data_IF_747152312206
#
_entry.id   IF_747152312206
#
_cell.length_a   1.000
_cell.length_b   1.000
_cell.length_c   1.000
_cell.angle_alpha   90.00
_cell.angle_beta   90.00
_cell.angle_gamma   90.00
#
_symmetry.space_group_name_H-M   'P 1'
#
loop_
_entity.id
_entity.type
_entity.pdbx_description
1 polymer ?
#
# COMPACT_ATOMS: atom_id res chain seq x y z
N UNK A 1 -17.37 15.57 -54.38
CA UNK A 1 -16.83 15.86 -53.03
C UNK A 1 -15.80 14.56 -52.31
N UNK A 2 -14.88 14.36 -52.09
CA UNK A 2 -13.99 13.98 -50.58
C UNK A 2 -14.53 12.40 -50.36
N UNK A 3 -13.14 11.42 -49.88
CA UNK A 3 -11.48 11.99 -49.87
C UNK A 3 -10.92 10.77 -50.07
N UNK A 4 -9.74 10.56 -50.05
CA UNK A 4 -8.57 9.47 -49.67
C UNK A 4 -8.93 8.74 -48.67
N UNK A 5 -9.00 7.34 -48.57
CA UNK A 5 -8.28 6.26 -47.84
C UNK A 5 -6.99 5.94 -47.93
N UNK A 6 -6.32 6.57 -46.83
CA UNK A 6 -5.05 6.28 -46.98
C UNK A 6 -4.92 4.72 -46.61
N UNK A 7 -4.37 4.00 -46.76
CA UNK A 7 -4.03 2.53 -46.00
C UNK A 7 -3.10 2.82 -45.06
N UNK A 8 -3.68 2.64 -43.68
CA UNK A 8 -2.73 2.68 -43.29
C UNK A 8 -2.62 0.95 -42.70
N UNK A 9 -1.27 0.48 -42.86
CA UNK A 9 -0.85 -0.89 -41.94
C UNK A 9 -1.28 -1.04 -40.52
N UNK A 10 -1.92 -1.65 -40.27
CA UNK A 10 -2.55 -2.34 -38.76
C UNK A 10 -0.87 -3.44 -38.74
N UNK A 11 -0.08 -2.66 -38.04
CA UNK A 11 1.31 -3.24 -37.53
C UNK A 11 0.60 -4.00 -36.01
N UNK A 12 0.00 -5.21 -36.21
CA UNK A 12 0.12 -5.98 -35.22
C UNK A 12 1.25 -5.91 -34.45
N UNK A 13 1.00 -5.36 -32.83
CA UNK A 13 2.32 -5.55 -31.89
C UNK A 13 2.28 -6.66 -31.58
N UNK A 14 3.50 -7.93 -31.54
CA UNK A 14 3.48 -8.83 -30.93
C UNK A 14 3.33 -9.34 -29.55
N UNK A 15 2.65 -10.35 -29.29
CA UNK A 15 3.30 -11.03 -28.12
C UNK A 15 3.52 -10.86 -26.79
N UNK A 16 2.68 -10.37 -26.05
CA UNK A 16 3.15 -10.34 -24.30
C UNK A 16 2.15 -11.62 -23.97
N UNK A 17 2.42 -12.51 -23.55
CA UNK A 17 1.28 -13.45 -22.86
C UNK A 17 1.02 -12.92 -21.64
N UNK A 18 -0.37 -13.18 -21.55
CA UNK A 18 -1.56 -13.52 -20.75
C UNK A 18 -0.89 -13.80 -19.38
N UNK A 19 0.09 -14.18 -18.98
CA UNK A 19 1.09 -14.90 -17.81
C UNK A 19 1.64 -13.66 -17.08
N UNK A 20 1.66 -12.41 -18.22
CA UNK A 20 2.98 -11.28 -17.76
C UNK A 20 1.95 -10.70 -16.57
N UNK A 21 0.25 -11.04 -16.78
CA UNK A 21 -0.19 -9.47 -15.90
C UNK A 21 -0.61 -10.26 -14.58
N UNK A 22 0.04 -11.58 -14.11
CA UNK A 22 -0.18 -11.86 -12.80
C UNK A 22 0.82 -11.98 -11.94
N UNK A 23 2.12 -10.83 -12.69
CA UNK A 23 2.91 -10.66 -11.99
C UNK A 23 2.74 -9.03 -11.40
N UNK A 24 2.12 -8.36 -11.54
CA UNK A 24 1.05 -7.24 -11.27
C UNK A 24 0.37 -7.49 -9.61
N UNK A 25 0.08 -8.65 -8.86
CA UNK A 25 -0.22 -8.79 -7.84
C UNK A 25 1.24 -8.03 -6.88
N UNK A 26 0.47 -6.54 -6.73
CA UNK A 26 0.93 -5.42 -6.13
C UNK A 26 2.12 -5.95 -5.13
N UNK A 27 3.41 -6.14 -5.48
CA UNK A 27 4.68 -6.33 -4.41
C UNK A 27 4.40 -5.97 -3.35
N UNK A 28 5.00 -6.33 -2.15
CA UNK A 28 5.07 -6.06 -0.83
C UNK A 28 5.30 -4.54 -0.63
N UNK A 29 6.94 -4.26 -0.95
CA UNK A 29 6.84 -2.59 -1.65
C UNK A 29 6.03 -1.78 -2.30
N UNK A 30 5.40 -2.25 -3.11
CA UNK A 30 4.32 -1.48 -3.77
C UNK A 30 3.22 -1.57 -2.43
N UNK A 31 2.80 -2.36 -1.73
CA UNK A 31 2.03 -2.29 -0.63
C UNK A 31 1.97 -1.21 0.70
N UNK A 32 3.43 -1.56 0.80
CA UNK A 32 3.78 -0.66 2.40
C UNK A 32 5.20 -0.03 2.62
N UNK A 33 5.64 0.27 1.35
CA UNK A 33 7.08 0.72 1.43
C UNK A 33 6.92 1.94 0.28
N UNK A 34 5.53 2.55 0.26
CA UNK A 34 5.20 4.01 -0.47
C UNK A 34 5.09 5.01 0.51
N UNK A 35 5.40 6.21 0.19
CA UNK A 35 5.55 6.95 1.16
C UNK A 35 5.01 8.50 0.29
N UNK A 36 3.07 8.88 0.64
CA UNK A 36 3.22 10.04 -0.47
C UNK A 36 3.68 11.35 0.37
N UNK A 37 3.49 11.98 -0.73
CA UNK A 37 4.94 13.18 -0.47
C UNK A 37 3.72 14.18 0.92
N UNK A 38 2.84 13.94 0.72
CA UNK A 38 1.66 14.54 1.84
C UNK A 38 1.66 14.14 3.39
N UNK A 39 2.40 12.50 3.15
CA UNK A 39 2.29 12.17 4.98
C UNK A 39 3.50 12.91 5.39
N UNK A 40 2.66 13.58 6.75
CA UNK A 40 4.16 14.48 7.63
C UNK A 40 3.90 13.13 9.18
N UNK A 41 5.19 13.51 9.12
CA UNK A 41 5.14 13.07 10.84
C UNK A 41 4.13 13.78 11.27
N UNK A 42 3.44 12.72 12.45
CA UNK A 42 2.51 12.90 13.26
C UNK A 42 3.47 13.88 14.92
N UNK A 43 2.24 14.65 15.14
CA UNK A 43 2.85 14.87 16.31
C UNK A 43 2.83 14.04 17.73
N UNK A 44 2.12 12.97 17.42
CA UNK A 44 1.80 12.11 18.57
C UNK A 44 3.05 10.87 18.78
N UNK A 45 3.31 10.39 19.47
CA UNK A 45 4.22 8.87 19.96
C UNK A 45 3.57 7.98 20.34
N UNK A 46 3.95 6.65 19.89
CA UNK A 46 3.02 5.41 20.78
C UNK A 46 4.69 4.17 20.79
N UNK A 47 5.11 4.10 22.06
CA UNK A 47 5.96 3.08 22.34
C UNK A 47 6.18 1.64 21.72
N UNK A 48 7.23 1.06 21.01
CA UNK A 48 7.14 -0.11 20.76
C UNK A 48 8.08 -0.51 21.43
N UNK A 49 7.97 -2.10 21.34
CA UNK A 49 9.06 -2.76 22.12
C UNK A 49 10.32 -3.08 21.47
N UNK A 50 11.02 -2.96 22.07
CA UNK A 50 12.77 -2.83 21.10
C UNK A 50 13.01 -4.59 20.25
N UNK A 51 11.99 -4.94 20.29
CA UNK A 51 12.22 -6.30 19.25
C UNK A 51 11.70 -5.74 18.16
N UNK A 52 9.88 -5.66 18.08
CA UNK A 52 9.77 -5.03 16.40
C UNK A 52 10.28 -3.64 16.32
N UNK A 53 10.64 -2.81 17.20
CA UNK A 53 11.62 -1.56 16.88
C UNK A 53 12.26 -2.44 15.46
N UNK A 54 13.36 -3.15 16.04
CA UNK A 54 14.49 -3.64 15.45
C UNK A 54 14.04 -4.03 14.05
N UNK A 55 12.96 -4.97 14.41
CA UNK A 55 12.54 -5.97 12.84
C UNK A 55 11.71 -4.66 11.41
N UNK A 56 10.99 -3.97 12.17
CA UNK A 56 10.46 -2.52 11.57
C UNK A 56 11.67 -1.75 10.80
N UNK A 57 12.83 -1.41 12.07
CA UNK A 57 13.79 -0.91 11.33
C UNK A 57 14.64 -1.70 9.80
N UNK A 58 15.21 -2.91 10.54
CA UNK A 58 15.35 -3.66 9.30
C UNK A 58 14.66 -3.87 7.92
N UNK A 59 13.39 -3.88 7.91
CA UNK A 59 12.44 -4.10 6.74
C UNK A 59 13.12 -2.66 5.86
N UNK A 60 12.59 -1.85 6.55
CA UNK A 60 12.96 -0.30 5.79
C UNK A 60 14.28 -0.02 5.05
N UNK A 61 15.12 -0.54 6.39
CA UNK A 61 16.31 -0.63 5.55
C UNK A 61 16.49 -1.30 4.54
N UNK A 62 16.46 -2.80 4.16
CA UNK A 62 16.90 -3.66 3.32
C UNK A 62 16.19 -3.27 2.43
N UNK A 63 14.87 -3.66 2.61
CA UNK A 63 13.92 -3.43 1.11
C UNK A 63 13.37 -2.15 0.73
N UNK A 64 13.03 -1.22 1.70
CA UNK A 64 13.28 0.26 1.57
C UNK A 64 14.03 1.19 1.22
N UNK A 65 15.65 0.16 0.99
CA UNK A 65 16.38 1.13 0.64
C UNK A 65 16.71 2.51 1.48
N UNK A 66 16.79 2.57 2.93
CA UNK A 66 16.46 3.50 3.74
C UNK A 66 15.95 5.31 3.22
N UNK A 67 15.17 4.76 1.97
CA UNK A 67 14.50 5.85 0.99
C UNK A 67 12.91 6.43 2.07
N UNK A 68 12.39 5.05 2.83
CA UNK A 68 11.65 5.45 3.40
C UNK A 68 11.32 5.52 4.72
N UNK A 69 10.82 6.72 5.40
CA UNK A 69 10.73 6.92 6.75
C UNK A 69 10.15 5.85 7.66
N UNK A 70 10.65 5.48 8.91
CA UNK A 70 9.87 4.18 9.73
C UNK A 70 8.12 4.82 9.56
N UNK A 71 7.36 6.20 9.93
CA UNK A 71 6.64 6.61 10.67
C UNK A 71 5.94 6.32 9.43
N UNK A 72 6.42 6.11 7.91
CA UNK A 72 5.54 5.86 6.87
C UNK A 72 5.15 4.30 6.45
N UNK A 73 5.97 3.79 6.62
CA UNK A 73 5.83 2.29 6.62
C UNK A 73 4.75 1.80 7.62
N UNK A 74 4.63 2.33 9.40
CA UNK A 74 3.72 1.74 10.20
C UNK A 74 2.85 2.35 9.67
N UNK A 75 2.42 4.06 9.20
CA UNK A 75 1.24 4.03 9.05
C UNK A 75 0.80 3.15 7.44
N UNK A 76 1.08 2.70 6.91
CA UNK A 76 0.76 1.64 5.91
C UNK A 76 0.62 0.37 6.28
N UNK A 77 1.23 0.06 7.42
CA UNK A 77 0.60 -1.31 8.40
C UNK A 77 -0.45 -0.78 9.09
N UNK A 78 -0.74 0.11 9.64
CA UNK A 78 -2.24 0.85 10.46
C UNK A 78 -2.86 0.74 9.25
N UNK A 79 -2.74 1.65 8.36
CA UNK A 79 -3.93 1.76 6.94
C UNK A 79 -4.60 0.34 6.86
N UNK A 80 -3.46 -0.71 6.35
CA UNK A 80 -3.92 -2.02 5.99
C UNK A 80 -4.71 -2.84 7.13
N UNK A 81 -4.44 -2.80 8.43
CA UNK A 81 -4.88 -3.02 9.32
C UNK A 81 -6.46 -3.30 9.40
N UNK A 82 -6.16 -1.35 9.37
CA UNK A 82 -7.76 -0.78 9.98
C UNK A 82 -8.76 -1.42 8.97
N UNK A 83 -8.23 -1.50 7.63
CA UNK A 83 -8.78 -2.00 6.14
C UNK A 83 -9.72 -2.85 6.41
N UNK A 84 -8.40 -4.27 6.80
CA UNK A 84 -9.09 -5.53 6.87
C UNK A 84 -9.67 -5.82 8.43
N UNK A 85 -9.75 -5.20 9.05
CA UNK A 85 -10.72 -5.34 10.67
C UNK A 85 -11.58 -4.55 10.73
N UNK A 86 -11.93 -3.54 10.03
CA UNK A 86 -13.37 -2.06 9.76
C UNK A 86 -14.21 -2.65 10.53
N UNK A 87 -15.34 -3.71 10.08
CA UNK A 87 -16.10 -4.13 10.39
C UNK A 87 -16.05 -4.92 11.84
N UNK A 88 -14.88 -6.20 12.19
CA UNK A 88 -14.68 -6.78 13.26
C UNK A 88 -14.58 -5.49 14.71
N UNK A 89 -13.40 -4.43 14.32
CA UNK A 89 -13.30 -3.12 15.35
C UNK A 89 -14.40 -2.76 15.32
N UNK A 90 -15.41 -2.07 14.56
CA UNK A 90 -16.86 -1.48 14.52
C UNK A 90 -17.72 -2.07 15.38
N UNK A 91 -18.04 -3.48 15.45
CA UNK A 91 -18.72 -4.67 15.50
C UNK A 91 -18.30 -4.45 17.10
N UNK A 92 -17.03 -5.20 17.62
CA UNK A 92 -16.74 -4.71 18.53
C UNK A 92 -16.96 -3.71 19.95
N UNK A 93 -16.59 -2.99 18.73
CA UNK A 93 -16.18 -1.53 19.84
C UNK A 93 -17.66 -1.03 19.85
N UNK A 94 -18.86 -0.76 18.70
CA UNK A 94 -20.32 -0.60 19.49
C UNK A 94 -20.92 -1.80 20.32
N UNK A 95 -20.53 -2.95 20.59
CA UNK A 95 -21.12 -3.80 21.52
C UNK A 95 -20.37 -3.66 22.89
N UNK A 96 -19.25 -3.13 23.30
CA UNK A 96 -18.36 -2.82 23.83
C UNK A 96 -18.60 -1.08 24.97
N UNK A 97 -19.14 -0.36 24.18
CA UNK A 97 -19.50 0.72 24.54
C UNK A 97 -20.95 0.87 24.48
N UNK A 98 -21.92 0.08 24.30
CA UNK A 98 -22.97 0.06 25.20
C UNK A 98 -22.99 0.35 26.33
N UNK A 99 -23.23 1.89 26.65
CA UNK A 99 -23.16 2.78 27.68
C UNK A 99 -22.97 2.12 28.84
N UNK A 100 -22.51 2.54 29.93
CA UNK A 100 -22.81 2.69 31.11
C UNK A 100 -24.35 3.88 31.39
N UNK A 101 -24.44 4.63 30.54
CA UNK A 101 -25.98 5.07 30.27
C UNK A 101 -27.09 4.22 29.18
#
# INVERSE_FOLDING_TARGET
>A
MKKNNKKRNVVTDNGIPEVMRDQAQNSYEQAFLQMDIEQKRGSKSIYLSPEYHERLTRIVQIIGNDKIPLFAYLNKILEHHFNVYEDAITKEFKEKYKGLF
#
